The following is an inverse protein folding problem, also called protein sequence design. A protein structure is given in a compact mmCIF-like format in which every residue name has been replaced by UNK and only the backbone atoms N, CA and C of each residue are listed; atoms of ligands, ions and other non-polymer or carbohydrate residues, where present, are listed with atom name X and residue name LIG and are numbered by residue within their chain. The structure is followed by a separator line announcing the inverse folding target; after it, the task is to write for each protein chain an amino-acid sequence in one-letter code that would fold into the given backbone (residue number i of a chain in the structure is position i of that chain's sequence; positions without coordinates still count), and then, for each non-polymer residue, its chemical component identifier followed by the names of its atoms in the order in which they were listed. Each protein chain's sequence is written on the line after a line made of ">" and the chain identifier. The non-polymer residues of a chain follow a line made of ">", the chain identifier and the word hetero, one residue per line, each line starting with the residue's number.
data_IF_430817308724
#
_entry.id   IF_430817308724
#
_cell.length_a   1.000
_cell.length_b   1.000
_cell.length_c   1.000
_cell.angle_alpha   90.00
_cell.angle_beta   90.00
_cell.angle_gamma   90.00
#
_symmetry.space_group_name_H-M   'P 1'
#
loop_
_entity.id
_entity.type
_entity.pdbx_description
1 polymer ?
#
# COMPACT_ATOMS: atom_id res chain seq x y z
N UNK A 1 19.30 -4.07 -9.51
CA UNK A 1 18.67 -3.62 -10.09
C UNK A 1 17.01 -4.20 -9.05
N UNK A 2 17.01 -4.22 -7.84
CA UNK A 2 15.81 -5.28 -7.41
C UNK A 2 14.49 -4.57 -7.43
N UNK A 3 13.96 -5.10 -8.49
CA UNK A 3 12.55 -4.49 -8.40
C UNK A 3 11.44 -5.48 -7.33
N UNK A 4 11.32 -4.18 -6.77
CA UNK A 4 10.92 -4.38 -5.22
C UNK A 4 9.30 -4.87 -5.50
N UNK A 5 8.61 -4.41 -6.39
CA UNK A 5 7.08 -4.22 -6.90
C UNK A 5 6.50 -4.83 -7.78
N UNK A 6 6.18 -6.38 -7.73
CA UNK A 6 6.10 -7.07 -8.70
C UNK A 6 4.78 -6.97 -9.51
N UNK A 7 3.87 -6.08 -9.25
CA UNK A 7 2.91 -5.18 -10.33
C UNK A 7 3.15 -3.75 -10.33
N UNK A 8 4.65 -3.05 -10.35
CA UNK A 8 4.67 -2.10 -10.95
C UNK A 8 4.95 -1.56 -12.36
N UNK A 9 4.91 -2.97 -12.97
CA UNK A 9 4.65 -2.01 -14.33
C UNK A 9 2.79 -1.76 -14.32
N UNK A 10 2.23 -3.04 -14.25
CA UNK A 10 0.80 -3.38 -14.30
C UNK A 10 0.23 -1.66 -13.59
N UNK A 11 0.82 -1.80 -12.26
CA UNK A 11 -0.26 -0.25 -11.77
C UNK A 11 0.63 1.17 -12.41
N UNK A 12 1.53 1.08 -12.69
CA UNK A 12 1.86 2.65 -12.87
C UNK A 12 1.05 2.57 -14.87
N UNK A 13 0.76 1.30 -15.74
CA UNK A 13 0.22 1.25 -16.80
C UNK A 13 -1.30 1.52 -16.30
N UNK A 14 -1.71 1.25 -15.62
CA UNK A 14 -3.06 1.35 -15.02
C UNK A 14 -3.42 2.75 -14.69
N UNK A 15 -2.66 3.05 -13.66
CA UNK A 15 -2.56 4.29 -12.88
C UNK A 15 -1.71 5.87 -13.59
N UNK A 16 -1.35 5.84 -14.25
CA UNK A 16 -0.57 6.83 -14.69
C UNK A 16 -0.71 6.98 -16.54
N UNK A 17 -0.24 5.67 -17.43
CA UNK A 17 0.12 5.67 -18.88
C UNK A 17 -1.37 5.21 -19.23
N UNK A 18 -2.86 4.60 -18.74
CA UNK A 18 -3.83 4.58 -19.33
C UNK A 18 -4.70 5.65 -18.90
N UNK A 19 -4.58 6.44 -17.48
CA UNK A 19 -5.78 7.66 -17.41
C UNK A 19 -5.85 8.74 -17.71
N UNK A 20 -6.79 9.02 -18.15
CA UNK A 20 -7.43 9.76 -18.89
C UNK A 20 -7.22 11.52 -18.12
N UNK A 21 -6.60 11.49 -17.08
CA UNK A 21 -6.73 12.52 -15.89
C UNK A 21 -5.34 12.88 -15.92
N UNK A 22 -4.71 12.12 -16.62
CA UNK A 22 -2.56 12.31 -16.18
C UNK A 22 -2.44 12.40 -17.89
N UNK A 23 -3.29 11.31 -19.03
CA UNK A 23 -2.28 10.93 -20.38
C UNK A 23 -3.61 11.23 -21.18
N UNK A 24 -3.28 12.09 -22.03
CA UNK A 24 -4.00 12.09 -23.61
C UNK A 24 -3.71 10.95 -24.24
N UNK A 25 -4.38 10.25 -24.01
CA UNK A 25 -4.89 8.92 -24.39
C UNK A 25 -5.02 9.14 -26.12
N UNK A 26 -5.19 10.30 -26.74
CA UNK A 26 -5.48 10.36 -28.39
C UNK A 26 -3.84 10.15 -28.80
N UNK A 27 -2.87 10.24 -27.93
CA UNK A 27 -1.38 10.30 -28.46
C UNK A 27 -0.63 8.59 -28.26
N UNK A 28 -1.36 7.57 -27.96
CA UNK A 28 -1.11 6.29 -28.01
C UNK A 28 -1.59 5.50 -29.29
N UNK A 29 -0.37 5.69 -29.96
CA UNK A 29 -0.22 4.74 -31.14
C UNK A 29 -0.45 3.40 -31.70
N UNK A 30 -1.32 2.41 -32.23
CA UNK A 30 -1.65 1.25 -32.40
C UNK A 30 -0.38 0.78 -32.62
N UNK A 31 0.65 0.93 -32.00
CA UNK A 31 1.53 0.19 -32.49
C UNK A 31 2.27 -0.03 -30.77
N UNK A 32 2.30 1.12 -30.07
CA UNK A 32 2.27 1.54 -28.42
C UNK A 32 1.43 0.11 -27.77
N UNK A 33 0.20 0.22 -28.70
CA UNK A 33 -1.27 -0.32 -28.23
C UNK A 33 -0.53 -2.33 -28.01
N UNK A 34 0.19 -2.18 -29.08
CA UNK A 34 0.29 -3.49 -29.59
C UNK A 34 1.37 -4.11 -28.29
N UNK A 35 2.47 -3.06 -28.11
CA UNK A 35 3.64 -3.70 -27.00
C UNK A 35 2.94 -3.72 -25.63
N UNK A 36 1.96 -2.53 -25.05
CA UNK A 36 1.68 -2.94 -23.79
C UNK A 36 0.84 -4.04 -23.95
N UNK A 37 0.17 -4.47 -25.09
CA UNK A 37 -0.65 -5.76 -24.73
C UNK A 37 0.52 -7.12 -24.85
N UNK A 38 1.91 -7.27 -25.54
CA UNK A 38 2.85 -8.28 -25.55
C UNK A 38 3.36 -8.27 -24.05
N UNK A 39 3.76 -6.89 -23.82
CA UNK A 39 4.15 -6.95 -22.43
C UNK A 39 2.94 -7.10 -21.21
N UNK A 40 1.48 -6.84 -21.27
CA UNK A 40 0.97 -7.66 -20.43
C UNK A 40 0.98 -9.40 -20.14
N UNK A 41 0.40 -9.82 -21.59
CA UNK A 41 1.28 -10.89 -21.33
C UNK A 41 2.12 -11.08 -20.74
N UNK A 42 3.47 -11.04 -21.27
CA UNK A 42 4.43 -11.73 -20.44
C UNK A 42 4.74 -11.15 -18.81
N UNK A 43 3.95 -10.02 -18.63
CA UNK A 43 4.25 -10.05 -16.79
C UNK A 43 3.32 -10.51 -16.43
N UNK A 44 1.88 -10.63 -17.04
CA UNK A 44 1.04 -11.93 -16.24
C UNK A 44 2.04 -13.09 -16.09
N UNK A 45 2.34 -13.95 -16.81
CA UNK A 45 3.81 -14.91 -16.02
C UNK A 45 4.41 -14.86 -15.36
N UNK A 46 5.51 -13.56 -15.48
CA UNK A 46 6.30 -13.02 -14.43
C UNK A 46 6.27 -13.26 -13.30
N UNK A 47 4.87 -12.17 -12.82
CA UNK A 47 4.10 -12.46 -11.69
C UNK A 47 3.48 -13.43 -11.08
N UNK A 48 3.21 -14.27 -11.81
CA UNK A 48 2.37 -16.27 -11.49
C UNK A 48 3.88 -16.33 -10.49
N UNK A 49 5.35 -16.61 -11.55
CA UNK A 49 6.01 -17.00 -11.26
C UNK A 49 6.92 -16.55 -10.22
N UNK A 50 7.34 -15.11 -10.02
CA UNK A 50 8.18 -14.65 -9.13
C UNK A 50 7.15 -14.26 -7.77
N UNK A 51 5.54 -14.45 -7.67
CA UNK A 51 4.72 -14.34 -6.61
C UNK A 51 4.91 -15.34 -6.06
N UNK A 52 4.46 -16.89 -6.40
CA UNK A 52 4.99 -18.25 -5.74
C UNK A 52 6.18 -18.36 -5.20
N UNK A 53 7.76 -17.32 -5.99
CA UNK A 53 8.90 -17.51 -5.02
C UNK A 53 8.72 -16.76 -3.57
N UNK A 54 8.26 -15.66 -4.11
CA UNK A 54 8.07 -14.65 -2.48
C UNK A 54 7.11 -15.36 -1.38
N UNK A 55 6.25 -16.11 -1.63
CA UNK A 55 5.43 -16.68 -0.67
C UNK A 55 6.20 -17.54 -0.08
N UNK A 56 7.08 -18.96 -0.97
CA UNK A 56 7.63 -19.69 -0.51
C UNK A 56 8.55 -19.66 0.62
N UNK A 57 9.06 -18.55 -0.28
CA UNK A 57 10.26 -18.14 0.54
C UNK A 57 9.84 -17.35 2.14
N UNK A 58 9.11 -17.37 2.53
CA UNK A 58 8.23 -16.98 3.42
C UNK A 58 7.98 -18.09 4.67
N UNK A 59 8.67 -17.83 6.00
CA UNK A 59 8.42 -18.83 6.48
C UNK A 59 7.17 -19.13 7.88
N UNK A 60 6.52 -17.79 8.18
CA UNK A 60 5.46 -17.31 8.91
C UNK A 60 4.34 -16.97 8.20
N UNK A 61 3.46 -18.00 8.48
CA UNK A 61 2.24 -17.78 8.13
C UNK A 61 1.29 -16.57 7.87
N UNK A 62 1.74 -15.86 8.92
CA UNK A 62 1.30 -14.37 9.30
C UNK A 62 2.55 -13.10 7.79
N UNK A 63 3.06 -13.46 7.32
CA UNK A 63 3.90 -13.25 6.47
C UNK A 63 3.15 -13.17 5.24
N UNK A 64 2.44 -14.78 5.02
CA UNK A 64 2.39 -15.22 3.58
C UNK A 64 0.78 -14.51 3.79
N UNK A 65 0.08 -14.29 4.26
CA UNK A 65 -1.49 -14.11 4.56
C UNK A 65 -1.41 -12.31 4.30
N UNK A 66 -0.29 -11.44 4.90
CA UNK A 66 -0.20 -10.36 4.20
C UNK A 66 0.21 -9.97 3.31
N UNK A 67 1.32 -10.40 2.43
CA UNK A 67 1.71 -10.29 1.35
C UNK A 67 0.53 -11.15 0.32
N UNK A 68 -0.30 -12.21 0.40
CA UNK A 68 -0.93 -12.23 -0.53
C UNK A 68 -2.46 -11.51 -0.27
N UNK A 69 -2.64 -11.03 0.65
CA UNK A 69 -3.65 -9.89 0.95
C UNK A 69 -3.59 -8.34 0.58
N UNK A 70 -2.13 -8.10 0.28
CA UNK A 70 -1.94 -6.86 -0.20
C UNK A 70 -1.49 -6.92 -2.03
N UNK A 71 -1.47 -8.15 -2.68
CA UNK A 71 -1.51 -8.50 -3.65
C UNK A 71 -2.83 -8.16 -4.55
N UNK A 72 -3.83 -9.27 -3.80
CA UNK A 72 -5.27 -9.46 -3.62
C UNK A 72 -5.50 -8.65 -3.87
N UNK A 73 -5.55 -7.42 -2.92
CA UNK A 73 -6.04 -6.06 -2.47
C UNK A 73 -5.43 -5.08 -3.74
N UNK A 74 -4.20 -5.35 -4.53
CA UNK A 74 -3.95 -4.35 -5.30
C UNK A 74 -4.27 -4.55 -6.97
N UNK A 75 -4.27 -5.94 -7.08
CA UNK A 75 -5.04 -6.78 -8.45
C UNK A 75 -6.62 -6.01 -8.18
N UNK A 76 -7.61 -6.09 -7.44
CA UNK A 76 -8.53 -6.13 -7.37
C UNK A 76 -8.98 -4.30 -7.43
N UNK A 77 -7.93 -3.42 -7.18
CA UNK A 77 -7.71 -1.91 -6.99
C UNK A 77 -7.66 -1.34 -8.55
N UNK A 78 -6.32 -2.25 -9.39
CA UNK A 78 -6.10 -2.32 -10.77
C UNK A 78 -7.37 -2.50 -11.53
N UNK A 79 -8.33 -3.62 -11.41
CA UNK A 79 -9.29 -3.87 -11.95
C UNK A 79 -10.12 -3.32 -12.27
N UNK A 80 -10.71 -2.65 -11.12
CA UNK A 80 -11.34 -1.52 -10.73
C UNK A 80 -11.32 -0.63 -11.61
N UNK A 81 -9.95 -0.02 -11.74
CA UNK A 81 -9.40 1.16 -12.45
C UNK A 81 -9.60 1.02 -13.73
N UNK A 82 -9.26 -0.14 -14.49
CA UNK A 82 -8.91 -0.28 -15.86
C UNK A 82 -10.33 -0.49 -16.26
N UNK A 83 -11.32 -1.07 -15.49
CA UNK A 83 -12.73 -1.42 -15.97
C UNK A 83 -13.60 0.18 -16.21
N UNK A 84 -13.12 0.86 -14.81
CA UNK A 84 -13.53 2.02 -14.96
C UNK A 84 -13.24 2.84 -16.05
N UNK A 85 -11.73 3.08 -16.81
CA UNK A 85 -11.49 3.34 -17.94
C UNK A 85 -11.86 2.41 -18.97
N UNK A 86 -12.06 1.37 -19.17
CA UNK A 86 -12.99 0.87 -20.17
C UNK A 86 -14.22 1.22 -20.80
N UNK A 87 -15.12 2.01 -19.14
CA UNK A 87 -16.25 1.43 -20.05
C UNK A 87 -16.89 3.56 -19.71
N UNK A 88 -15.68 4.08 -19.64
CA UNK A 88 -15.58 5.68 -19.98
C UNK A 88 -15.87 5.73 -21.30
N UNK A 89 -16.93 6.50 -21.70
CA UNK A 89 -17.18 6.84 -23.23
C UNK A 89 -16.28 7.81 -24.55
N UNK A 90 -14.83 7.97 -23.55
CA UNK A 90 -14.08 8.55 -24.55
C UNK A 90 -13.16 7.30 -25.36
N UNK A 91 -13.05 6.07 -25.46
CA UNK A 91 -12.70 4.84 -25.89
C UNK A 91 -13.09 5.04 -27.15
N UNK A 92 -13.02 6.07 -28.09
CA UNK A 92 -13.43 5.63 -29.47
C UNK A 92 -12.42 5.29 -30.29
N UNK A 93 -11.76 4.48 -29.95
CA UNK A 93 -9.89 3.93 -30.62
C UNK A 93 -10.19 2.42 -29.98
N UNK A 94 -10.54 1.26 -31.39
CA UNK A 94 -10.37 0.05 -31.17
C UNK A 94 -9.12 -0.27 -30.52
N UNK A 95 -8.20 0.60 -30.43
CA UNK A 95 -6.46 -0.23 -30.45
C UNK A 95 -6.94 0.10 -28.65
N UNK A 96 -7.16 1.23 -28.28
CA UNK A 96 -7.60 1.38 -26.92
C UNK A 96 -8.39 0.29 -25.61
N UNK A 97 -9.52 0.17 -26.53
CA UNK A 97 -10.06 -1.03 -26.43
C UNK A 97 -9.67 -2.14 -25.81
N UNK A 98 -8.79 -2.54 -27.06
CA UNK A 98 -8.02 -3.60 -27.09
C UNK A 98 -7.05 -4.21 -25.87
N UNK A 99 -6.68 -3.27 -25.87
CA UNK A 99 -5.37 -2.83 -24.18
C UNK A 99 -5.99 -2.90 -22.82
N UNK A 100 -6.88 -1.75 -23.09
CA UNK A 100 -8.05 -2.35 -21.84
C UNK A 100 -8.76 -3.56 -21.46
N UNK A 101 -9.10 -4.21 -22.19
CA UNK A 101 -9.73 -5.36 -22.56
C UNK A 101 -8.19 -6.80 -22.09
N UNK A 102 -7.81 -6.47 -22.87
CA UNK A 102 -6.35 -7.15 -22.60
C UNK A 102 -5.80 -7.20 -21.03
N UNK A 103 -5.82 -6.25 -20.72
CA UNK A 103 -5.34 -5.82 -19.10
C UNK A 103 -6.50 -6.23 -18.41
N UNK A 104 -7.32 -6.11 -18.47
CA UNK A 104 -8.67 -6.81 -17.75
C UNK A 104 -8.63 -8.43 -17.63
N UNK A 105 -8.46 -8.83 -18.57
CA UNK A 105 -8.02 -10.43 -18.76
C UNK A 105 -7.25 -10.94 -17.62
N UNK A 106 -5.96 -9.91 -17.80
CA UNK A 106 -4.19 -10.36 -17.37
C UNK A 106 -5.03 -10.14 -16.20
N UNK A 107 -5.51 -9.14 -15.14
CA UNK A 107 -5.31 -8.67 -14.10
C UNK A 107 -6.62 -10.10 -13.36
N UNK A 108 -8.01 -10.40 -14.26
CA UNK A 108 -8.38 -11.27 -13.71
C UNK A 108 -8.19 -12.91 -13.57
N UNK A 109 -6.83 -12.80 -14.82
CA UNK A 109 -6.18 -14.27 -14.47
C UNK A 109 -5.50 -14.13 -13.29
N UNK A 110 -4.33 -12.79 -12.89
CA UNK A 110 -4.39 -12.89 -11.68
C UNK A 110 -5.05 -13.00 -10.67
N UNK A 111 -5.56 -12.73 -10.11
CA UNK A 111 -6.82 -12.56 -9.50
C UNK A 111 -7.65 -14.20 -8.93
N UNK A 112 -7.59 -14.64 -10.43
CA UNK A 112 -8.24 -16.19 -10.25
C UNK A 112 -6.83 -17.12 -10.15
N UNK A 113 -5.80 -16.91 -10.45
CA UNK A 113 -4.39 -17.60 -9.54
C UNK A 113 -4.64 -17.35 -8.14
N UNK A 114 -4.22 -16.32 -7.29
CA UNK A 114 -4.06 -16.15 -6.59
C UNK A 114 -5.48 -16.54 -5.57
N UNK A 115 -6.50 -16.25 -5.96
CA UNK A 115 -7.61 -16.97 -5.22
C UNK A 115 -7.43 -18.97 -5.04
N UNK A 116 -7.48 -19.55 -6.68
CA UNK A 116 -7.01 -20.74 -6.82
C UNK A 116 -6.07 -21.44 -5.60
N UNK A 117 -4.77 -20.64 -5.54
CA UNK A 117 -3.76 -21.34 -5.28
C UNK A 117 -3.24 -20.52 -3.76
N UNK A 118 -4.27 -19.72 -3.68
CA UNK A 118 -3.47 -19.24 -1.93
C UNK A 118 -4.95 -18.84 -1.29
N UNK A 119 -6.21 -19.19 -1.43
CA UNK A 119 -7.33 -19.01 -0.63
C UNK A 119 -7.47 -19.43 0.93
N UNK A 120 -6.74 -20.06 1.35
CA UNK A 120 -6.49 -20.39 2.20
C UNK A 120 -5.93 -19.17 3.06
N UNK A 121 -4.91 -18.26 2.99
CA UNK A 121 -4.52 -17.02 3.20
C UNK A 121 -5.73 -15.91 2.84
N UNK A 122 -6.40 -15.85 2.10
CA UNK A 122 -7.62 -14.82 1.61
C UNK A 122 -8.85 -15.11 2.74
N UNK A 123 -8.90 -16.80 3.48
CA UNK A 123 -10.15 -16.58 4.24
C UNK A 123 -9.89 -16.96 5.35
N UNK A 124 -9.60 -15.22 6.14
CA UNK A 124 -10.67 -15.19 6.94
C UNK A 124 -10.76 -13.35 6.49
N UNK A 125 -12.01 -12.99 6.99
CA UNK A 125 -12.27 -11.77 6.40
C UNK A 125 -12.28 -10.88 7.86
N UNK A 126 -10.65 -10.12 7.31
CA UNK A 126 -10.45 -8.86 8.36
C UNK A 126 -11.76 -8.26 7.73
N UNK A 127 -12.87 -8.25 8.37
CA UNK A 127 -14.25 -7.06 8.35
C UNK A 127 -13.22 -6.12 8.56
N UNK A 128 -12.84 -5.15 7.62
CA UNK A 128 -12.98 -3.80 7.71
C UNK A 128 -14.04 -2.95 8.20
N UNK A 129 -14.08 -2.66 9.24
CA UNK A 129 -15.29 -2.06 10.25
C UNK A 129 -15.12 -1.13 9.54
N UNK A 130 -15.88 -0.96 7.97
CA UNK A 130 -16.12 0.68 7.48
C UNK A 130 -18.03 0.87 8.52
N UNK A 131 -17.74 1.19 9.54
CA UNK A 131 -18.31 1.58 10.27
C UNK A 131 -18.46 2.97 9.71
N UNK A 132 -19.41 3.34 8.29
CA UNK A 132 -20.04 4.56 8.03
C UNK A 132 -19.62 5.72 8.78
N UNK A 133 -18.37 6.47 8.45
CA UNK A 133 -18.43 7.77 9.29
C UNK A 133 -19.43 8.72 8.80
N UNK A 134 -20.94 8.30 9.19
CA UNK A 134 -21.73 9.63 9.50
C UNK A 134 -21.74 9.99 10.93
N UNK A 135 -21.67 11.03 10.99
CA UNK A 135 -21.40 12.14 12.65
C UNK A 135 -19.98 11.90 13.09
N UNK A 136 -19.99 12.83 13.88
CA UNK A 136 -18.17 13.10 14.60
C UNK A 136 -18.45 12.36 15.98
N UNK A 137 -17.67 11.67 16.28
CA UNK A 137 -17.53 11.06 17.46
C UNK A 137 -16.54 12.07 18.01
N UNK A 138 -17.28 13.25 18.75
CA UNK A 138 -16.55 13.86 20.20
C UNK A 138 -17.11 12.64 20.92
N UNK A 139 -15.99 12.35 21.95
CA UNK A 139 -15.71 11.58 22.87
C UNK A 139 -14.96 11.49 23.49
N UNK A 140 -14.68 12.55 24.33
CA UNK A 140 -13.46 12.70 25.59
C UNK A 140 -13.67 11.33 26.44
N UNK A 141 -12.59 10.04 26.44
CA UNK A 141 -12.14 9.20 27.22
C UNK A 141 -10.82 9.30 27.46
N UNK A 142 -9.93 9.70 28.17
CA UNK A 142 -8.31 9.24 28.31
C UNK A 142 -8.18 8.37 28.99
N UNK A 143 -8.89 7.34 28.99
CA UNK A 143 -8.38 5.93 29.63
C UNK A 143 -7.73 4.60 28.79
N UNK A 144 -7.06 4.74 28.08
CA UNK A 144 -6.66 3.67 27.22
C UNK A 144 -5.24 4.32 26.68
N UNK A 145 -4.74 5.45 26.41
CA UNK A 145 -3.98 6.34 25.52
C UNK A 145 -2.71 5.39 25.76
N UNK A 146 -1.27 5.15 24.94
CA UNK A 146 -0.03 5.15 25.24
C UNK A 146 0.52 6.16 25.98
N UNK A 147 1.27 6.17 26.49
CA UNK A 147 2.45 7.41 26.89
C UNK A 147 3.65 7.61 26.20
N UNK A 148 4.11 8.00 25.13
CA UNK A 148 4.82 8.13 24.40
C UNK A 148 6.36 9.35 25.41
N UNK A 149 7.32 8.33 25.53
CA UNK A 149 8.15 9.66 26.41
C UNK A 149 9.04 10.57 24.89
N UNK A 150 9.01 10.33 23.86
CA UNK A 150 9.35 10.84 22.76
C UNK A 150 8.43 11.85 22.55
N UNK A 151 9.13 12.97 21.83
CA UNK A 151 8.25 14.02 21.69
C UNK A 151 7.58 13.65 20.53
N UNK A 152 6.44 14.61 20.08
CA UNK A 152 5.33 14.27 19.07
C UNK A 152 6.21 13.97 17.31
N UNK A 153 7.76 14.86 17.56
CA UNK A 153 8.45 14.64 16.01
C UNK A 153 9.09 13.98 15.85
N UNK A 154 9.95 13.02 16.89
CA UNK A 154 10.61 12.13 16.82
C UNK A 154 9.74 10.85 16.76
N UNK A 155 8.63 10.68 17.66
CA UNK A 155 7.49 9.41 17.43
C UNK A 155 7.03 9.60 15.66
N UNK A 156 6.86 10.53 15.40
CA UNK A 156 6.13 10.83 13.94
C UNK A 156 7.87 10.49 12.97
N UNK A 157 8.42 10.73 13.55
CA UNK A 157 9.70 9.66 12.66
C UNK A 157 9.91 7.93 12.63
N UNK A 158 9.78 7.20 14.31
CA UNK A 158 10.31 6.04 14.39
C UNK A 158 8.68 5.73 13.46
N UNK A 159 7.71 5.68 13.55
CA UNK A 159 6.10 5.80 12.85
C UNK A 159 6.68 5.80 11.40
N UNK A 160 7.66 6.44 10.57
CA UNK A 160 7.10 6.56 9.19
C UNK A 160 8.75 5.53 8.83
N UNK A 161 9.58 5.48 9.87
CA UNK A 161 10.93 4.62 9.55
C UNK A 161 10.00 3.06 9.78
N UNK A 162 9.28 2.54 10.72
CA UNK A 162 8.40 1.55 10.62
C UNK A 162 7.69 1.31 9.18
N UNK A 163 7.15 2.36 9.09
CA UNK A 163 6.25 2.43 7.74
C UNK A 163 6.85 1.72 6.78
N UNK A 164 8.15 2.61 6.72
CA UNK A 164 9.34 2.20 5.52
C UNK A 164 9.81 0.96 4.78
N UNK A 165 10.11 1.13 6.68
CA UNK A 165 11.22 -0.39 6.57
C UNK A 165 10.03 -1.28 6.56
N UNK A 166 8.64 -1.53 6.36
CA UNK A 166 7.20 -2.22 6.19
C UNK A 166 7.02 -3.30 7.66
N UNK A 167 7.60 -2.31 8.77
CA UNK A 167 7.59 -3.32 10.01
C UNK A 167 6.17 -3.00 10.51
N UNK A 168 5.70 -1.85 9.92
CA UNK A 168 4.26 -1.78 10.11
C UNK A 168 3.93 -1.21 8.68
N UNK A 169 2.48 -1.97 8.52
CA UNK A 169 2.01 -2.14 7.56
C UNK A 169 0.59 -1.69 7.16
N UNK A 170 0.08 -0.39 6.51
CA UNK A 170 -0.79 0.62 6.33
C UNK A 170 -1.42 0.33 4.90
N UNK A 171 -2.69 0.75 4.72
CA UNK A 171 -2.31 1.36 3.01
C UNK A 171 -2.34 2.56 2.75
N UNK A 172 -1.80 3.78 3.48
CA UNK A 172 -0.90 4.74 3.44
C UNK A 172 -0.42 4.75 4.21
N UNK A 173 0.74 5.77 4.36
CA UNK A 173 1.22 6.64 5.29
C UNK A 173 0.10 7.40 6.56
N UNK A 174 -0.71 8.44 5.58
CA UNK A 174 -1.97 8.87 6.18
C UNK A 174 -2.93 7.89 6.95
N UNK A 175 -3.00 6.43 6.18
CA UNK A 175 -3.73 5.72 7.48
C UNK A 175 -2.79 5.10 8.48
N UNK A 176 -1.59 5.01 8.53
CA UNK A 176 -1.08 4.83 9.59
C UNK A 176 -1.23 5.68 10.92
N UNK A 177 -0.64 7.08 10.46
CA UNK A 177 -0.59 8.52 11.42
C UNK A 177 -2.20 8.09 12.21
N UNK A 178 -3.36 8.18 10.78
CA UNK A 178 -5.02 8.23 11.25
C UNK A 178 -5.24 7.01 12.66
N UNK A 179 -4.65 5.76 12.16
CA UNK A 179 -4.81 4.66 13.00
C UNK A 179 -3.88 4.50 14.53
N UNK A 180 -2.99 4.87 14.45
CA UNK A 180 -2.02 4.83 15.63
C UNK A 180 -2.32 6.00 16.15
N UNK A 181 -2.29 6.87 16.08
CA UNK A 181 -1.46 8.40 16.30
C UNK A 181 -3.27 8.57 17.86
N UNK A 182 -3.98 8.52 17.73
CA UNK A 182 -5.49 8.65 18.62
C UNK A 182 -5.52 8.07 19.72
N UNK A 183 -4.13 6.74 19.62
CA UNK A 183 -3.78 5.73 20.62
C UNK A 183 -2.80 6.46 21.50
N UNK A 184 -1.95 7.16 21.13
CA UNK A 184 -0.95 7.67 21.23
C UNK A 184 -1.09 9.16 22.28
N UNK A 185 0.02 9.78 23.15
CA UNK A 185 -0.12 10.74 23.87
C UNK A 185 1.17 10.85 24.33
N UNK A 186 2.03 12.21 24.45
CA UNK A 186 3.09 12.96 25.14
C UNK A 186 3.25 13.13 26.46
N UNK A 187 4.40 13.75 27.10
CA UNK A 187 4.25 14.36 28.72
C UNK A 187 3.67 15.56 28.55
N UNK A 188 3.41 16.06 27.44
CA UNK A 188 2.95 18.03 26.87
C UNK A 188 2.02 18.00 26.35
N UNK A 189 1.51 16.76 25.62
CA UNK A 189 0.33 16.58 25.01
C UNK A 189 -0.24 15.51 25.17
N UNK A 190 -1.81 15.15 25.68
CA UNK A 190 -2.80 14.05 25.41
C UNK A 190 -3.04 14.28 24.15
N UNK A 191 -3.66 15.46 23.47
CA UNK A 191 -4.19 14.71 22.01
C UNK A 191 -3.06 14.82 20.88
N UNK A 192 -3.05 14.32 20.00
CA UNK A 192 -1.56 14.98 19.37
C UNK A 192 -2.86 14.28 17.77
N UNK A 193 -2.13 15.77 16.99
CA UNK A 193 -2.75 15.80 15.84
C UNK A 193 -1.77 14.77 14.46
N UNK A 194 -2.21 13.75 13.64
CA UNK A 194 -2.01 13.05 13.14
C UNK A 194 -1.42 13.46 11.94
N UNK A 195 -2.75 14.88 10.87
CA UNK A 195 -1.89 15.43 10.11
C UNK A 195 -0.52 16.09 10.87
N UNK A 196 -0.36 17.04 11.75
CA UNK A 196 0.79 17.62 12.13
C UNK A 196 2.21 16.60 12.12
N UNK A 197 1.33 15.39 12.46
CA UNK A 197 2.61 14.25 12.78
C UNK A 197 3.11 13.55 11.69
N UNK A 198 2.13 13.57 10.55
CA UNK A 198 2.91 13.14 9.35
C UNK A 198 3.24 14.27 8.84
N UNK A 199 2.79 14.84 8.72
CA UNK A 199 3.75 16.33 8.10
C UNK A 199 5.61 16.67 7.66
N UNK A 200 5.21 16.94 9.41
CA UNK A 200 6.53 16.99 9.99
C UNK A 200 7.71 15.82 10.16
N UNK A 201 6.86 13.93 10.36
CA UNK A 201 7.94 13.37 9.63
C UNK A 201 8.47 13.04 8.33
N UNK A 202 8.14 13.65 7.57
CA UNK A 202 8.39 14.51 6.26
C UNK A 202 10.05 15.18 6.06
N UNK A 203 10.10 16.14 7.13
CA UNK A 203 10.62 17.13 6.96
C UNK A 203 11.29 17.52 8.62
N UNK A 204 12.27 16.40 9.08
CA UNK A 204 12.64 16.05 10.14
C UNK A 204 14.23 17.01 10.43
N UNK A 205 14.25 17.81 11.56
CA UNK A 205 15.57 18.41 12.10
C UNK A 205 16.34 17.54 12.87
N UNK A 206 17.53 18.14 12.12
CA UNK A 206 18.98 17.03 12.46
C UNK A 206 19.24 16.42 13.94
N UNK A 207 18.19 17.32 14.92
CA UNK A 207 18.53 16.80 16.23
C UNK A 207 17.55 15.97 16.76
N UNK A 208 16.36 16.08 15.97
CA UNK A 208 14.93 14.87 16.09
C UNK A 208 15.66 13.85 15.62
N UNK A 209 16.32 13.74 14.24
CA UNK A 209 16.91 12.13 13.98
C UNK A 209 18.27 11.72 14.94
N UNK A 210 18.98 12.47 15.38
CA UNK A 210 19.83 11.87 16.60
C UNK A 210 19.32 11.47 18.01
N UNK A 211 18.43 11.90 18.06
CA UNK A 211 17.67 11.76 19.43
C UNK A 211 16.95 10.32 19.30
N UNK A 212 16.46 10.17 18.25
CA UNK A 212 15.71 8.96 17.86
C UNK A 212 16.65 7.60 17.55
N UNK A 213 17.37 7.82 16.67
CA UNK A 213 18.83 6.92 16.57
C UNK A 213 19.06 6.18 17.81
N UNK A 214 19.69 7.64 18.82
CA UNK A 214 20.43 6.76 20.27
C UNK A 214 19.24 6.01 21.06
N UNK A 215 17.81 6.57 20.75
CA UNK A 215 16.61 5.48 21.58
C UNK A 215 16.50 4.33 20.62
N UNK A 216 16.70 4.02 19.48
CA UNK A 216 17.05 2.63 18.75
C UNK A 216 17.99 2.00 19.20
N UNK A 217 19.17 2.69 19.47
CA UNK A 217 20.23 1.78 19.51
C UNK A 217 20.15 1.32 21.26
N UNK A 218 19.65 2.11 22.31
CA UNK A 218 19.21 1.41 23.14
C UNK A 218 18.40 0.53 23.47
N UNK A 219 17.19 0.67 22.74
CA UNK A 219 16.17 -0.65 22.42
C UNK A 219 17.12 -1.58 21.87
N UNK A 220 17.93 -1.55 20.85
CA UNK A 220 18.68 -2.63 20.15
C UNK A 220 19.90 -3.27 21.56
N UNK A 221 20.03 -2.50 22.49
CA UNK A 221 21.13 -3.00 23.54
C UNK A 221 19.79 -4.10 24.53
N UNK A 222 18.61 -3.44 24.54
CA UNK A 222 17.95 -3.84 26.16
C UNK A 222 17.74 -5.00 24.67
N UNK A 223 17.13 -5.76 23.41
CA UNK A 223 17.02 -6.16 23.03
C UNK A 223 17.91 -7.75 23.12
N UNK A 224 19.15 -7.58 22.94
CA UNK A 224 20.44 -8.38 23.06
C UNK A 224 20.14 -9.01 24.41
N UNK A 225 19.71 -8.13 25.50
CA UNK A 225 19.81 -8.77 26.73
C UNK A 225 18.51 -9.31 27.32
N UNK A 226 17.56 -9.66 26.15
CA UNK A 226 16.44 -10.62 26.62
C UNK A 226 17.11 -11.82 25.83
#
# INVERSE_FOLDING_TARGET
>A
MTQTYLLEWMDLTVTSTLNPNKTDLTLISPIQSREIIEKANEQTFFIQSQFTIQVFSLTKEKQIKILVGNYYSTLLFLLDKITEINNSNDLHRDSLKEVTTTLISCLNELIIFVESRFANYLTAPFKILERKTSSPIVSSSSSGKVLCKLSTDQTALILRASDELKILISKSMNHLFKTIVPFLSTPNKADLSYNAMRSKSYAAEERDKEIVIETLESMIKQIKEY
#
